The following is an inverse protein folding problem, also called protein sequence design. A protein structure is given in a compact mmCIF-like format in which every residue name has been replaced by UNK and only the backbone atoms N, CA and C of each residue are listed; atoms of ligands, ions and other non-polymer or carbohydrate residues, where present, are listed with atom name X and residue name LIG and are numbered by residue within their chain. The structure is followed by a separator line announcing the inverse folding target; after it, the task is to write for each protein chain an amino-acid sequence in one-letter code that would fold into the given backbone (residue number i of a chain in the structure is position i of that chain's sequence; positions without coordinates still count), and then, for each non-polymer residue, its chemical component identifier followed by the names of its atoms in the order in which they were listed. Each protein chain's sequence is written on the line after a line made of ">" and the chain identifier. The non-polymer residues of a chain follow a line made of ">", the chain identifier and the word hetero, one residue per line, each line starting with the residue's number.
data_IF_944212659765
#
_entry.id   IF_944212659765
#
_cell.length_a   1.000
_cell.length_b   1.000
_cell.length_c   1.000
_cell.angle_alpha   90.00
_cell.angle_beta   90.00
_cell.angle_gamma   90.00
#
_symmetry.space_group_name_H-M   'P 1'
#
loop_
_entity.id
_entity.type
_entity.pdbx_description
1 polymer ?
#
# COMPACT_ATOMS: atom_id res chain seq x y z
N UNK A 1 6.65 -6.09 33.50
CA UNK A 1 7.44 -4.94 33.70
C UNK A 1 6.84 -3.89 32.84
N UNK A 2 6.42 -2.91 33.06
CA UNK A 2 5.73 -1.85 32.54
C UNK A 2 6.98 -0.81 31.86
N UNK A 3 6.79 -0.78 30.39
CA UNK A 3 8.15 0.12 30.42
C UNK A 3 7.90 1.58 30.75
N UNK A 4 8.73 1.97 31.05
CA UNK A 4 8.47 3.88 30.94
C UNK A 4 7.97 4.44 29.72
N UNK A 5 7.61 5.54 30.30
CA UNK A 5 6.92 6.50 29.19
C UNK A 5 8.50 7.71 29.02
N UNK A 6 8.78 7.72 28.00
CA UNK A 6 10.42 8.34 27.66
C UNK A 6 10.33 10.06 28.09
N UNK A 7 10.80 10.44 28.46
CA UNK A 7 10.50 12.10 28.39
C UNK A 7 10.98 12.34 26.52
N UNK A 8 10.47 13.53 26.28
CA UNK A 8 10.49 13.86 24.96
C UNK A 8 12.24 14.97 24.73
N UNK A 9 12.63 14.44 23.82
CA UNK A 9 14.22 15.18 23.21
C UNK A 9 13.82 16.43 23.11
N UNK A 10 14.78 17.13 24.36
CA UNK A 10 15.27 18.57 23.50
C UNK A 10 15.50 19.15 22.27
N UNK A 11 16.22 18.21 21.89
CA UNK A 11 16.68 18.61 20.15
C UNK A 11 15.45 18.17 19.27
N UNK A 12 14.27 17.85 19.60
CA UNK A 12 13.59 17.10 19.00
C UNK A 12 12.05 17.97 19.12
N UNK A 13 12.00 19.05 19.90
CA UNK A 13 10.87 20.28 20.02
C UNK A 13 10.24 21.07 19.05
N UNK A 14 9.61 21.35 18.27
CA UNK A 14 8.95 22.05 17.20
C UNK A 14 7.57 22.51 17.66
N UNK A 15 7.52 24.27 17.12
CA UNK A 15 6.26 24.59 17.61
C UNK A 15 5.46 24.89 16.23
N UNK A 16 4.28 23.95 15.89
CA UNK A 16 3.49 23.66 15.10
C UNK A 16 2.77 24.99 15.08
N UNK A 17 2.74 25.55 13.47
CA UNK A 17 1.76 26.74 12.80
C UNK A 17 0.92 26.08 11.70
N UNK A 18 -0.30 26.34 11.76
CA UNK A 18 -1.35 25.37 10.30
C UNK A 18 -1.81 26.41 10.08
N UNK A 19 -1.34 26.72 8.66
CA UNK A 19 -1.88 27.50 7.60
C UNK A 19 -2.83 26.74 6.85
N UNK A 20 -4.34 26.90 7.21
CA UNK A 20 -5.32 26.23 5.61
C UNK A 20 -5.84 27.41 4.55
N UNK A 21 -6.21 26.90 3.70
CA UNK A 21 -6.74 27.19 2.51
C UNK A 21 -7.83 26.23 2.35
N UNK A 22 -9.70 26.83 2.68
CA UNK A 22 -10.23 25.43 2.44
C UNK A 22 -10.72 25.11 1.42
N UNK A 23 -9.90 25.62 0.01
CA UNK A 23 -10.52 25.18 -1.15
C UNK A 23 -9.44 23.67 -1.65
N UNK A 24 -7.85 23.88 -0.73
CA UNK A 24 -7.14 23.43 -1.72
C UNK A 24 -6.81 22.17 -0.31
N UNK A 25 -6.36 22.92 1.42
CA UNK A 25 -5.49 21.84 2.00
C UNK A 25 -5.16 22.34 3.23
N UNK A 26 -4.35 22.48 3.72
CA UNK A 26 -3.77 22.77 4.90
C UNK A 26 -1.98 22.78 5.08
N UNK A 27 -1.06 23.73 5.40
CA UNK A 27 0.13 23.67 5.77
C UNK A 27 0.53 23.66 6.88
N UNK A 28 1.25 23.02 7.11
CA UNK A 28 1.37 22.96 8.88
C UNK A 28 3.55 23.32 8.82
N UNK A 29 3.65 24.61 9.44
CA UNK A 29 4.98 24.52 9.32
C UNK A 29 5.43 24.75 10.87
N UNK A 30 6.74 23.94 10.84
CA UNK A 30 7.12 23.29 11.62
C UNK A 30 8.56 23.83 11.92
N UNK A 31 8.12 24.67 13.38
CA UNK A 31 9.65 25.48 13.87
C UNK A 31 10.08 25.18 14.86
N UNK A 32 11.72 24.98 14.75
CA UNK A 32 12.32 24.31 15.88
C UNK A 32 12.32 25.27 17.21
N UNK A 33 12.50 24.48 18.12
CA UNK A 33 12.42 25.25 19.25
C UNK A 33 13.29 24.46 20.22
N UNK A 34 13.95 25.61 21.32
CA UNK A 34 14.23 24.88 22.35
C UNK A 34 13.95 24.38 23.26
N UNK A 35 14.56 23.72 23.95
CA UNK A 35 14.20 23.31 25.39
C UNK A 35 12.88 23.95 26.26
N UNK A 36 13.46 25.47 26.29
CA UNK A 36 12.89 26.67 27.10
C UNK A 36 11.71 27.24 25.82
N UNK A 37 11.62 27.12 24.91
CA UNK A 37 10.63 26.95 23.70
C UNK A 37 10.47 28.56 22.65
N UNK A 38 11.42 28.90 22.99
CA UNK A 38 12.57 29.81 22.10
C UNK A 38 12.75 29.39 20.52
N UNK A 39 12.62 30.17 20.09
CA UNK A 39 12.97 29.67 18.70
C UNK A 39 14.76 29.31 18.08
N UNK A 40 14.54 28.08 17.23
CA UNK A 40 15.98 27.99 17.38
C UNK A 40 16.54 27.92 16.00
N UNK A 41 17.22 29.28 15.54
CA UNK A 41 17.64 29.39 14.07
C UNK A 41 19.15 28.56 13.84
N UNK A 42 19.43 27.27 14.53
CA UNK A 42 20.35 26.67 13.87
C UNK A 42 19.59 25.17 13.31
N UNK A 43 18.17 25.13 13.60
CA UNK A 43 17.78 24.16 12.70
C UNK A 43 16.92 24.98 11.94
N UNK A 44 16.96 23.96 10.59
CA UNK A 44 15.60 24.46 9.60
C UNK A 44 14.62 23.79 9.78
N UNK A 45 13.11 25.01 9.62
CA UNK A 45 11.69 24.61 9.68
C UNK A 45 11.63 23.51 8.70
N UNK A 46 10.21 23.15 8.83
CA UNK A 46 9.83 22.03 7.74
C UNK A 46 8.40 22.25 7.73
N UNK A 47 7.95 22.00 6.14
CA UNK A 47 6.65 22.01 6.09
C UNK A 47 5.91 20.85 6.00
N UNK A 48 4.66 20.65 6.02
CA UNK A 48 4.12 19.72 6.42
C UNK A 48 2.60 20.17 4.89
N UNK A 49 2.31 19.18 4.35
CA UNK A 49 1.36 19.42 3.19
C UNK A 49 0.56 18.54 3.52
N UNK A 50 -0.80 18.71 4.25
CA UNK A 50 -2.25 18.26 4.05
C UNK A 50 -3.22 18.30 3.06
N UNK A 51 -3.94 17.37 2.73
CA UNK A 51 -4.92 17.68 1.64
C UNK A 51 -6.13 16.59 1.24
N UNK A 52 -7.06 16.71 1.39
CA UNK A 52 -7.73 15.42 0.83
C UNK A 52 -8.01 15.32 -0.31
N UNK A 53 -7.84 14.24 -1.57
CA UNK A 53 -8.03 14.36 -3.33
C UNK A 53 -9.54 13.58 -2.84
N UNK A 54 -10.34 13.38 -3.79
CA UNK A 54 -11.44 12.67 -3.76
C UNK A 54 -11.40 11.75 -5.14
N UNK A 55 -10.95 10.80 -4.55
CA UNK A 55 -10.86 9.34 -5.82
C UNK A 55 -11.89 8.64 -5.67
N UNK A 56 -12.10 7.89 -6.94
CA UNK A 56 -13.33 7.30 -7.10
C UNK A 56 -13.58 6.28 -6.36
N UNK A 57 -12.37 5.80 -5.19
CA UNK A 57 -12.35 4.91 -4.33
C UNK A 57 -12.53 5.63 -2.56
N UNK A 58 -13.67 6.68 -2.86
CA UNK A 58 -13.85 8.20 -1.72
C UNK A 58 -12.56 8.98 -1.51
N UNK A 59 -12.65 9.63 -0.51
CA UNK A 59 -11.54 10.39 0.31
C UNK A 59 -10.14 10.08 0.82
N UNK A 60 -9.39 10.37 0.10
CA UNK A 60 -8.04 10.06 0.67
C UNK A 60 -7.04 11.02 1.16
N UNK A 61 -7.12 11.15 1.63
CA UNK A 61 -5.90 12.02 2.47
C UNK A 61 -4.25 11.80 2.70
N UNK A 62 -3.84 13.05 2.00
CA UNK A 62 -2.62 13.12 1.50
C UNK A 62 -1.89 13.79 2.87
N UNK A 63 -1.04 13.62 3.32
CA UNK A 63 0.36 14.12 4.43
C UNK A 63 1.68 13.91 3.62
N UNK A 64 2.17 14.92 2.84
CA UNK A 64 3.68 15.05 2.47
C UNK A 64 4.30 16.38 2.83
N UNK A 65 5.57 15.98 2.71
CA UNK A 65 6.54 17.21 3.24
C UNK A 65 7.02 17.91 1.80
N UNK A 66 6.69 19.00 2.34
CA UNK A 66 7.15 20.64 1.32
C UNK A 66 8.73 20.82 1.72
N UNK A 67 9.38 20.46 0.34
CA UNK A 67 10.96 20.96 0.46
C UNK A 67 10.73 22.55 -0.04
N UNK A 68 10.87 23.20 1.32
CA UNK A 68 10.49 24.42 1.02
C UNK A 68 11.78 25.32 2.35
N UNK A 69 12.24 26.41 1.98
CA UNK A 69 12.83 27.47 3.16
C UNK A 69 11.90 28.51 3.86
N UNK A 70 10.65 28.66 2.67
CA UNK A 70 9.69 29.74 3.46
C UNK A 70 8.43 29.06 3.22
N UNK A 71 7.37 29.74 3.64
CA UNK A 71 6.07 30.21 3.52
C UNK A 71 6.00 29.88 2.55
N UNK A 72 6.30 31.40 1.40
CA UNK A 72 5.95 31.55 0.31
C UNK A 72 6.38 30.38 -0.56
N UNK A 73 7.65 29.70 -0.64
CA UNK A 73 8.50 28.66 -1.32
C UNK A 73 7.22 27.47 -0.88
N UNK A 74 7.11 26.85 0.31
CA UNK A 74 5.86 26.07 0.54
C UNK A 74 4.55 26.21 -0.11
N UNK A 75 3.88 27.27 -0.29
CA UNK A 75 3.17 27.34 -0.70
C UNK A 75 3.15 27.42 -2.44
N UNK A 76 4.60 27.74 -3.37
CA UNK A 76 4.64 27.25 -4.69
C UNK A 76 4.65 26.28 -4.76
N UNK A 77 5.59 25.49 -3.90
CA UNK A 77 5.66 24.14 -4.35
C UNK A 77 4.91 22.73 -4.12
N UNK A 78 3.42 23.56 -3.14
CA UNK A 78 2.64 22.38 -2.31
C UNK A 78 1.92 21.78 -3.71
N UNK A 79 1.40 22.02 -4.77
CA UNK A 79 0.70 20.84 -5.93
C UNK A 79 2.28 19.94 -6.38
N UNK A 80 3.42 20.00 -6.32
CA UNK A 80 3.93 19.20 -6.82
C UNK A 80 4.68 18.56 -6.18
N UNK A 81 4.64 18.98 -4.77
CA UNK A 81 4.92 17.78 -3.33
C UNK A 81 3.26 16.65 -3.41
N UNK A 82 2.54 17.76 -3.19
CA UNK A 82 1.35 16.65 -3.23
C UNK A 82 0.87 15.96 -5.03
N UNK A 83 1.63 16.22 -5.91
CA UNK A 83 1.74 15.07 -6.83
C UNK A 83 2.30 14.15 -7.02
N UNK A 84 3.84 14.33 -6.08
CA UNK A 84 4.90 13.62 -6.23
C UNK A 84 4.06 12.39 -5.03
N UNK A 85 3.84 12.75 -3.93
CA UNK A 85 3.09 12.20 -2.66
C UNK A 85 1.85 11.07 -3.27
N UNK A 86 1.01 11.79 -4.31
CA UNK A 86 0.05 10.81 -4.87
C UNK A 86 0.24 9.73 -5.25
N UNK A 87 1.57 9.94 -6.64
CA UNK A 87 2.19 9.18 -7.27
C UNK A 87 2.74 7.42 -6.09
N UNK A 88 3.39 8.37 -5.39
CA UNK A 88 4.18 7.05 -4.55
C UNK A 88 2.93 6.42 -3.89
N UNK A 89 2.19 6.77 -2.91
CA UNK A 89 1.11 6.10 -3.25
C UNK A 89 0.23 5.48 -3.79
N UNK A 90 -0.07 5.79 -5.23
CA UNK A 90 -0.56 4.79 -6.29
C UNK A 90 0.05 3.64 -6.42
N UNK A 91 2.00 3.72 -6.51
CA UNK A 91 2.75 2.74 -6.84
C UNK A 91 2.98 1.58 -5.95
N UNK A 92 2.61 2.04 -4.34
CA UNK A 92 2.65 1.38 -3.04
C UNK A 92 1.33 0.75 -3.08
N UNK A 93 0.03 1.41 -3.33
CA UNK A 93 -1.01 0.54 -3.08
C UNK A 93 -0.99 -0.79 -4.68
N UNK A 94 -0.55 -0.39 -5.77
CA UNK A 94 -0.50 -1.44 -6.56
C UNK A 94 0.40 -2.73 -6.48
N UNK A 95 1.46 -2.15 -5.70
CA UNK A 95 2.59 -3.48 -4.95
C UNK A 95 2.13 -4.10 -4.29
N UNK A 96 0.93 -3.50 -3.74
CA UNK A 96 0.44 -4.67 -2.61
C UNK A 96 -0.62 -5.37 -2.90
N UNK A 97 -1.13 -4.85 -3.92
CA UNK A 97 -2.20 -6.02 -4.59
C UNK A 97 -1.39 -7.00 -5.16
N UNK A 98 -0.26 -6.88 -5.90
CA UNK A 98 0.41 -7.97 -6.77
C UNK A 98 0.86 -8.71 -5.24
N UNK A 99 1.06 -8.34 -4.23
CA UNK A 99 1.97 -8.82 -2.93
C UNK A 99 0.89 -9.96 -2.95
N UNK A 100 -0.91 -9.48 -2.28
CA UNK A 100 -1.28 -9.81 -1.87
C UNK A 100 -2.21 -10.95 -3.24
N UNK A 101 -2.03 -10.99 -4.66
CA UNK A 101 -2.54 -11.89 -5.25
C UNK A 101 -1.33 -12.77 -5.61
N UNK A 102 0.14 -12.44 -5.38
CA UNK A 102 1.20 -13.59 -5.32
C UNK A 102 0.94 -14.50 -4.21
N UNK A 103 0.55 -14.17 -3.02
CA UNK A 103 0.41 -14.87 -1.93
C UNK A 103 -0.83 -15.68 -2.44
N UNK A 104 -1.65 -15.49 -2.47
CA UNK A 104 -2.68 -16.23 -3.22
C UNK A 104 -2.22 -17.38 -4.13
N UNK A 105 -1.80 -17.03 -5.03
CA UNK A 105 -1.23 -17.79 -6.09
C UNK A 105 -0.53 -19.02 -5.98
N UNK A 106 0.36 -18.50 -4.69
CA UNK A 106 1.47 -19.62 -3.60
C UNK A 106 0.86 -19.98 -2.84
N UNK A 107 -0.20 -19.87 -2.35
CA UNK A 107 -1.22 -20.80 -1.42
C UNK A 107 -2.21 -21.70 -2.49
N UNK A 108 -2.62 -21.47 -3.58
CA UNK A 108 -3.21 -22.17 -4.37
C UNK A 108 -2.73 -23.21 -4.61
N UNK A 109 -1.30 -22.98 -5.00
CA UNK A 109 -0.25 -24.03 -5.24
C UNK A 109 0.64 -24.79 -3.82
N UNK A 110 0.23 -25.03 -2.59
CA UNK A 110 0.56 -25.29 -1.52
C UNK A 110 -0.85 -25.59 -1.05
N UNK A 111 -1.73 -25.40 -0.97
CA UNK A 111 -3.14 -25.98 -1.02
C UNK A 111 -3.95 -26.89 -2.02
N UNK A 112 -3.35 -27.07 -2.95
CA UNK A 112 -4.06 -27.66 -4.18
C UNK A 112 -2.95 -29.06 -4.70
N UNK A 113 -2.36 -29.59 -3.45
CA UNK A 113 -1.85 -30.82 -4.25
C UNK A 113 -0.87 -31.34 -2.83
N UNK A 114 -2.27 -32.29 -2.07
CA UNK A 114 -2.30 -33.21 -1.85
C UNK A 114 -2.94 -33.71 -0.98
N UNK A 115 -4.12 -34.63 -1.62
CA UNK A 115 -5.74 -35.79 -1.03
C UNK A 115 -6.12 -35.96 -2.45
N UNK A 116 -6.21 -37.27 -2.71
CA UNK A 116 -6.00 -38.91 -2.33
C UNK A 116 -5.50 -39.59 -2.87
N UNK A 117 -4.39 -40.80 -2.83
CA UNK A 117 -4.25 -41.94 -1.98
C UNK A 117 -4.89 -43.15 -2.66
N UNK A 118 -3.75 -44.24 -2.85
CA UNK A 118 -3.90 -45.62 -3.40
C UNK A 118 -2.60 -45.94 -3.49
N UNK A 119 -1.91 -46.76 -2.51
CA UNK A 119 -1.47 -47.29 -2.18
C UNK A 119 -0.49 -48.60 -2.73
N UNK A 120 0.51 -49.13 -2.31
CA UNK A 120 1.66 -50.05 -2.61
C UNK A 120 1.21 -51.62 -3.06
N UNK A 121 0.86 -52.42 -4.14
CA UNK A 121 0.62 -53.41 -4.29
C UNK A 121 0.87 -53.97 -5.59
N UNK A 122 1.28 -55.03 -6.30
CA UNK A 122 1.07 -56.03 -7.26
C UNK A 122 1.35 -55.97 -8.63
N UNK A 123 2.36 -57.01 -8.89
CA UNK A 123 3.07 -57.66 -10.03
C UNK A 123 1.58 -57.58 -10.72
N UNK A 124 2.44 -57.54 -12.37
CA UNK A 124 1.74 -58.15 -13.42
C UNK A 124 1.94 -57.56 -14.86
N UNK A 125 2.36 -58.07 -15.24
CA UNK A 125 3.16 -57.36 -17.01
C UNK A 125 1.08 -57.82 -17.80
N UNK A 126 1.97 -58.38 -19.24
CA UNK A 126 1.44 -57.89 -20.31
C UNK A 126 0.37 -58.15 -21.25
N UNK A 127 0.04 -57.06 -21.96
CA UNK A 127 -0.71 -57.45 -23.50
C UNK A 127 -2.58 -57.19 -23.56
N UNK A 128 -2.67 -56.99 -24.51
CA UNK A 128 -4.69 -56.74 -24.79
C UNK A 128 -4.43 -55.60 -26.20
N UNK A 129 -4.10 -55.43 -27.16
CA UNK A 129 -4.79 -55.57 -28.22
C UNK A 129 -6.52 -55.00 -28.31
N UNK A 130 -6.72 -53.73 -29.29
CA UNK A 130 -6.39 -54.11 -29.99
C UNK A 130 -7.69 -54.25 -30.87
N UNK A 131 -8.61 -53.24 -31.16
CA UNK A 131 -9.87 -53.95 -32.27
C UNK A 131 -11.65 -54.06 -31.82
N UNK A 132 -12.42 -53.10 -32.44
CA UNK A 132 -13.29 -53.04 -32.08
C UNK A 132 -14.08 -52.04 -32.14
N UNK A 133 -15.02 -51.38 -33.49
CA UNK A 133 -16.31 -51.16 -33.76
C UNK A 133 -17.06 -50.91 -33.28
N UNK A 134 -18.99 -50.50 -33.16
CA UNK A 134 -19.15 -49.32 -34.46
C UNK A 134 -20.68 -49.46 -33.92
N UNK A 135 -20.97 -48.22 -34.36
CA UNK A 135 -22.40 -48.11 -34.50
C UNK A 135 -22.80 -47.87 -32.75
N UNK A 136 -24.02 -46.58 -33.44
CA UNK A 136 -24.89 -46.19 -33.95
C UNK A 136 -26.24 -45.60 -33.40
N UNK A 137 -26.83 -44.68 -34.11
CA UNK A 137 -27.90 -44.27 -33.70
C UNK A 137 -28.24 -42.81 -32.71
N UNK A 138 -28.37 -41.88 -33.00
CA UNK A 138 -29.80 -41.23 -33.66
C UNK A 138 -30.37 -40.79 -32.54
N UNK A 139 -30.92 -39.63 -32.35
CA UNK A 139 -32.16 -38.76 -31.72
C UNK A 139 -31.90 -37.60 -30.69
N UNK A 140 -32.43 -36.42 -31.38
CA UNK A 140 -33.34 -35.43 -30.66
C UNK A 140 -33.04 -34.42 -29.60
N UNK A 141 -32.49 -33.78 -29.67
CA UNK A 141 -33.46 -32.30 -29.42
C UNK A 141 -34.06 -31.96 -28.46
N UNK A 142 -33.56 -31.15 -27.46
CA UNK A 142 -34.37 -29.88 -26.98
C UNK A 142 -36.04 -30.12 -26.19
N UNK A 143 -36.66 -29.12 -25.34
CA UNK A 143 -35.78 -28.27 -25.23
C UNK A 143 -35.23 -28.19 -23.24
#
# INVERSE_FOLDING_TARGET
>A
MAKRIPNPDPNGLFREETISDPKVGAIRRMIPVTADGLPDPDRDEKFIGELTVMTPMGALPLTFEIPAKSLSDAVAGFADAAEKQLERMQDELRRLELEQSSLLAKQALVGGGLGGQGGPGGAGGPGGLGGGRAGGGSGLILP
#
